data_IF_060796919006
#
_entry.id   IF_060796919006
#
_cell.length_a   1.000
_cell.length_b   1.000
_cell.length_c   1.000
_cell.angle_alpha   90.00
_cell.angle_beta   90.00
_cell.angle_gamma   90.00
#
_symmetry.space_group_name_H-M   'P 1'
#
loop_
_entity.id
_entity.type
_entity.pdbx_description
1 polymer ?
#
# COMPACT_ATOMS: atom_id res chain seq x y z
N UNK A 1 13.48 24.55 26.84
CA UNK A 1 12.66 24.89 25.72
C UNK A 1 12.34 23.80 25.21
N UNK A 2 11.49 23.03 25.67
CA UNK A 2 10.28 21.65 24.78
C UNK A 2 10.31 21.88 23.18
N UNK A 3 10.49 20.92 22.68
CA UNK A 3 10.17 21.17 21.14
C UNK A 3 8.61 21.51 20.83
N UNK A 4 7.59 21.40 21.78
CA UNK A 4 6.82 22.28 21.97
C UNK A 4 6.54 23.69 21.58
N UNK A 5 7.46 24.16 22.37
CA UNK A 5 7.35 25.78 22.22
C UNK A 5 8.64 26.25 20.90
N UNK A 6 9.46 25.16 20.70
CA UNK A 6 9.85 25.32 19.62
C UNK A 6 9.04 25.84 18.03
N UNK A 7 8.07 24.44 18.17
CA UNK A 7 7.38 24.87 16.88
C UNK A 7 6.46 26.24 16.96
N UNK A 8 5.98 26.75 18.10
CA UNK A 8 5.12 27.71 18.55
C UNK A 8 5.73 28.87 17.85
N UNK A 9 6.97 29.05 18.48
CA UNK A 9 7.47 30.38 17.94
C UNK A 9 8.08 30.39 16.46
N UNK A 10 8.20 29.15 15.95
CA UNK A 10 8.14 28.92 14.28
C UNK A 10 6.90 29.34 13.28
N UNK A 11 5.91 29.10 14.02
CA UNK A 11 4.76 29.06 13.29
C UNK A 11 4.47 30.68 13.61
N UNK A 12 4.38 31.64 14.25
CA UNK A 12 4.23 33.18 14.88
C UNK A 12 4.77 33.68 14.07
N UNK A 13 6.38 33.51 13.57
CA UNK A 13 7.61 33.67 13.15
C UNK A 13 6.94 33.75 11.28
N UNK A 14 6.29 33.10 10.78
CA UNK A 14 6.26 32.48 9.39
C UNK A 14 5.00 33.14 8.78
N UNK A 15 3.98 33.84 9.46
CA UNK A 15 3.08 34.67 9.70
C UNK A 15 3.32 35.51 9.77
N UNK A 16 4.53 36.30 9.93
CA UNK A 16 4.88 37.58 9.73
C UNK A 16 5.44 37.85 8.59
N UNK A 17 5.61 37.00 7.26
CA UNK A 17 6.44 37.14 6.04
C UNK A 17 5.57 37.79 5.08
N UNK A 18 6.09 38.52 4.33
CA UNK A 18 4.94 39.65 3.60
C UNK A 18 5.40 39.64 2.21
N UNK A 19 6.84 38.45 2.10
CA UNK A 19 6.82 37.94 0.75
C UNK A 19 5.88 36.52 0.58
N UNK A 20 4.72 36.50 -0.19
CA UNK A 20 3.89 35.41 -0.27
C UNK A 20 5.18 34.33 -1.49
N UNK A 21 5.78 35.14 -1.95
CA UNK A 21 6.79 33.81 -2.87
C UNK A 21 7.84 33.00 -1.49
N UNK A 22 8.64 33.66 -0.94
CA UNK A 22 9.11 33.19 0.29
C UNK A 22 8.57 32.24 1.40
N UNK A 23 6.97 32.50 1.78
CA UNK A 23 6.40 32.07 2.27
C UNK A 23 6.22 30.61 1.65
N UNK A 24 5.63 30.47 0.23
CA UNK A 24 5.07 29.40 -0.22
C UNK A 24 7.09 28.00 -0.02
N UNK A 25 7.78 29.05 -1.11
CA UNK A 25 9.66 27.92 -0.24
C UNK A 25 9.39 27.56 0.77
N UNK A 26 9.22 28.24 1.90
CA UNK A 26 9.19 27.67 3.25
C UNK A 26 8.01 26.65 3.66
N UNK A 27 6.69 27.00 2.86
CA UNK A 27 5.66 25.77 3.34
C UNK A 27 6.21 24.72 2.34
N UNK A 28 6.53 25.11 0.82
CA UNK A 28 7.48 23.91 0.49
C UNK A 28 8.15 23.47 1.21
N UNK A 29 9.31 23.99 1.85
CA UNK A 29 10.82 23.11 2.63
C UNK A 29 10.27 22.61 3.60
N UNK A 30 8.77 23.25 4.43
CA UNK A 30 8.42 22.41 5.59
C UNK A 30 7.58 20.85 5.34
N UNK A 31 7.17 21.13 3.85
CA UNK A 31 6.37 20.00 3.38
C UNK A 31 7.34 18.74 2.87
N UNK A 32 8.40 19.55 1.90
CA UNK A 32 9.45 18.80 2.02
C UNK A 32 10.16 18.23 3.18
N UNK A 33 10.06 17.39 4.22
CA UNK A 33 10.43 16.97 5.07
C UNK A 33 10.35 15.39 3.60
N UNK A 34 11.32 15.44 3.32
CA UNK A 34 11.86 14.92 2.10
C UNK A 34 11.30 13.59 2.23
N UNK A 35 10.88 12.67 1.51
CA UNK A 35 9.52 11.63 1.07
C UNK A 35 10.42 10.75 1.97
N UNK A 36 10.67 10.22 3.29
CA UNK A 36 11.44 9.60 4.20
C UNK A 36 11.56 8.02 3.25
N UNK A 37 12.87 7.94 2.61
CA UNK A 37 13.23 7.07 1.61
C UNK A 37 12.69 5.53 2.91
N UNK A 38 11.99 4.90 2.55
CA UNK A 38 11.75 3.73 2.64
C UNK A 38 11.58 2.26 1.89
N UNK A 39 13.23 1.71 1.87
CA UNK A 39 13.78 0.52 1.64
C UNK A 39 12.84 -0.15 1.40
N UNK A 40 11.96 -0.38 2.29
CA UNK A 40 10.47 -1.83 1.91
C UNK A 40 9.76 -1.29 1.20
N UNK A 41 9.06 -0.39 1.28
CA UNK A 41 8.59 0.54 0.19
C UNK A 41 8.75 0.20 -1.01
N UNK A 42 10.01 0.73 -1.48
CA UNK A 42 10.41 0.77 -2.83
C UNK A 42 10.87 -0.58 -3.23
N UNK A 43 11.29 -1.53 -2.14
CA UNK A 43 11.76 -2.85 -2.64
C UNK A 43 9.97 -3.94 -3.38
N UNK A 44 9.24 -3.22 -2.25
CA UNK A 44 7.62 -3.92 -2.33
C UNK A 44 7.06 -3.51 -3.67
N UNK A 45 7.00 -2.18 -4.14
CA UNK A 45 6.99 -1.84 -5.75
C UNK A 45 7.79 -2.15 -6.71
N UNK A 46 9.32 -2.19 -6.62
CA UNK A 46 9.80 -2.55 -7.28
C UNK A 46 9.28 -3.90 -7.68
N UNK A 47 9.26 -5.14 -7.00
CA UNK A 47 8.61 -6.57 -7.13
C UNK A 47 7.30 -6.69 -7.61
N UNK A 48 6.83 -5.50 -7.78
CA UNK A 48 5.15 -5.59 -8.21
C UNK A 48 5.21 -5.24 -9.75
N UNK A 49 6.08 -4.38 -9.76
CA UNK A 49 6.17 -3.42 -11.29
C UNK A 49 6.99 -4.29 -12.11
N UNK A 50 7.90 -5.19 -11.41
CA UNK A 50 8.82 -6.29 -12.22
C UNK A 50 8.22 -7.69 -12.49
N UNK A 51 6.53 -7.80 -12.38
CA UNK A 51 5.85 -8.97 -12.52
C UNK A 51 5.62 -9.07 -13.97
N UNK A 52 6.07 -10.21 -14.40
CA UNK A 52 5.81 -10.66 -15.79
C UNK A 52 4.82 -11.65 -16.11
N UNK A 53 3.64 -11.51 -16.82
CA UNK A 53 2.51 -13.11 -17.21
C UNK A 53 3.50 -13.78 -17.59
N UNK A 54 3.26 -15.00 -17.11
CA UNK A 54 3.89 -16.28 -17.80
C UNK A 54 3.21 -16.56 -19.33
N UNK A 55 4.27 -17.01 -19.93
CA UNK A 55 4.17 -17.03 -21.56
C UNK A 55 2.70 -17.92 -22.02
N UNK A 56 2.25 -19.64 -20.64
CA UNK A 56 1.35 -19.73 -21.31
C UNK A 56 0.56 -19.08 -21.17
N UNK A 57 -0.13 -18.30 -19.73
CA UNK A 57 -0.89 -17.70 -19.71
C UNK A 57 -1.35 -16.27 -21.06
N UNK A 58 0.24 -16.22 -21.46
CA UNK A 58 -0.27 -14.98 -22.42
C UNK A 58 -0.90 -15.66 -24.31
N UNK A 59 -0.57 -17.21 -24.25
CA UNK A 59 -1.42 -18.19 -24.95
C UNK A 59 -2.49 -18.36 -25.13
N UNK A 60 -2.60 -18.13 -23.32
CA UNK A 60 -3.86 -18.78 -23.44
C UNK A 60 -5.23 -17.27 -23.43
N UNK A 61 -4.84 -16.19 -23.48
CA UNK A 61 -5.40 -14.92 -24.11
C UNK A 61 -5.42 -14.01 -23.06
N UNK A 62 -4.88 -14.19 -21.34
CA UNK A 62 -4.83 -13.48 -20.79
C UNK A 62 -4.02 -12.75 -20.70
N UNK A 63 -4.62 -11.18 -20.62
CA UNK A 63 -4.28 -10.17 -20.28
C UNK A 63 -2.95 -10.06 -19.11
N UNK A 64 -1.83 -9.26 -19.57
CA UNK A 64 -0.90 -8.67 -18.55
C UNK A 64 -1.44 -7.58 -17.65
N UNK A 65 -1.27 -7.54 -16.15
CA UNK A 65 -1.57 -6.46 -15.06
C UNK A 65 -0.85 -5.18 -15.74
N UNK A 66 -2.10 -4.16 -16.38
CA UNK A 66 -1.82 -2.64 -17.15
C UNK A 66 -1.07 -2.23 -15.36
N UNK A 67 -0.73 -0.90 -15.93
CA UNK A 67 0.54 -0.09 -14.78
C UNK A 67 -0.62 0.68 -14.30
N UNK A 68 -2.13 0.76 -14.35
CA UNK A 68 -3.12 1.09 -12.97
C UNK A 68 -3.07 0.37 -11.94
N UNK A 69 -2.96 -1.02 -12.36
CA UNK A 69 -3.17 -2.36 -11.65
C UNK A 69 -2.02 -2.76 -10.93
N UNK A 70 -0.40 -2.48 -11.49
CA UNK A 70 0.60 -2.80 -10.95
C UNK A 70 0.46 -1.12 -9.35
N UNK A 71 0.08 -0.24 -9.78
CA UNK A 71 0.54 1.43 -9.31
C UNK A 71 -0.65 0.49 -8.09
N UNK A 72 -2.01 0.55 -8.12
CA UNK A 72 -2.64 0.47 -6.90
C UNK A 72 -2.21 -0.61 -6.18
N UNK A 73 -1.91 -2.17 -6.61
CA UNK A 73 -1.25 -3.09 -5.77
C UNK A 73 -0.27 -2.88 -5.07
N UNK A 74 0.69 -2.03 -5.62
CA UNK A 74 1.97 -1.15 -4.92
C UNK A 74 1.54 -0.40 -3.81
N UNK A 75 0.30 0.37 -4.02
CA UNK A 75 -0.82 1.02 -2.70
C UNK A 75 -1.27 0.17 -1.74
N UNK A 76 -1.56 -0.85 -1.96
CA UNK A 76 -2.21 -1.45 -1.04
C UNK A 76 -0.73 -2.10 -0.51
N UNK A 77 0.08 -2.99 -0.75
CA UNK A 77 1.13 -3.32 0.12
C UNK A 77 1.82 -2.56 0.80
N UNK A 78 1.79 -1.07 0.27
CA UNK A 78 2.34 -0.08 1.11
C UNK A 78 1.48 0.08 2.39
N UNK A 79 0.25 0.53 2.42
CA UNK A 79 -0.57 0.88 3.32
C UNK A 79 -0.51 -0.59 4.39
N UNK A 80 -0.43 -1.24 3.63
CA UNK A 80 -0.79 -2.52 4.71
C UNK A 80 0.51 -2.88 5.59
N UNK A 81 1.71 -2.81 5.16
CA UNK A 81 3.46 -2.39 5.33
C UNK A 81 2.97 -1.45 6.57
N UNK A 82 3.15 0.23 5.82
CA UNK A 82 3.09 1.51 6.83
C UNK A 82 2.42 1.38 8.05
N UNK A 83 0.74 0.99 7.86
CA UNK A 83 0.12 1.46 8.64
C UNK A 83 -0.25 -0.27 9.99
N UNK A 84 0.16 -1.03 9.27
CA UNK A 84 -0.03 -2.25 10.36
C UNK A 84 1.41 -3.25 10.51
N UNK A 85 2.51 -2.81 9.80
CA UNK A 85 3.36 -3.43 9.66
C UNK A 85 3.83 -5.03 8.64
N UNK A 86 2.66 -5.04 7.91
CA UNK A 86 2.27 -6.55 7.34
C UNK A 86 3.21 -6.77 6.06
N UNK A 87 4.16 -7.50 5.58
CA UNK A 87 4.75 -7.56 4.38
C UNK A 87 4.25 -8.68 3.92
N UNK A 88 3.51 -9.03 2.68
CA UNK A 88 3.41 -9.79 1.68
C UNK A 88 4.51 -11.08 2.17
N UNK A 89 4.15 -12.34 1.90
CA UNK A 89 4.78 -13.43 1.66
C UNK A 89 4.94 -13.95 0.42
N UNK A 90 4.08 -13.52 -0.65
CA UNK A 90 3.82 -13.68 -2.13
C UNK A 90 3.49 -12.52 -2.70
N UNK A 91 3.91 -12.16 -3.62
CA UNK A 91 3.67 -11.55 -4.62
C UNK A 91 3.17 -11.78 -6.06
N UNK A 92 2.42 -11.80 -6.92
CA UNK A 92 2.09 -12.88 -8.36
C UNK A 92 1.56 -11.82 -9.01
N UNK A 93 1.39 -12.39 -10.23
CA UNK A 93 0.39 -11.97 -11.22
C UNK A 93 -0.53 -12.84 -10.75
N UNK A 94 -1.80 -12.50 -11.04
CA UNK A 94 -3.38 -13.28 -11.35
C UNK A 94 -3.51 -14.52 -12.42
N UNK A 95 -4.55 -15.40 -12.80
CA UNK A 95 -5.36 -16.02 -13.76
C UNK A 95 -6.07 -14.93 -14.15
N UNK A 96 -6.90 -14.21 -13.11
CA UNK A 96 -8.01 -13.05 -13.23
C UNK A 96 -7.46 -11.91 -13.86
N UNK A 97 -6.48 -12.01 -14.41
CA UNK A 97 -5.67 -10.66 -15.02
C UNK A 97 -5.00 -9.65 -13.84
N UNK A 98 -5.28 -10.08 -12.28
CA UNK A 98 -5.03 -8.90 -11.81
C UNK A 98 -3.64 -9.17 -10.84
N UNK A 99 -3.47 -8.59 -10.08
CA UNK A 99 -2.10 -8.62 -9.41
C UNK A 99 -2.65 -9.62 -7.70
N UNK A 100 -1.87 -10.65 -7.31
CA UNK A 100 -2.52 -11.41 -5.96
C UNK A 100 -0.98 -10.82 -5.12
N UNK A 101 -1.55 -10.52 -3.55
CA UNK A 101 -0.98 -10.60 -2.80
C UNK A 101 -1.28 -11.27 -1.52
N UNK A 102 -0.28 -11.75 -0.98
CA UNK A 102 -0.28 -13.25 -0.17
C UNK A 102 0.20 -12.57 1.31
N UNK A 103 -0.29 -12.98 2.33
CA UNK A 103 0.29 -12.88 3.77
C UNK A 103 -0.44 -13.69 4.82
N UNK A 104 0.74 -13.86 5.48
CA UNK A 104 0.64 -15.15 6.45
C UNK A 104 0.74 -14.32 7.99
N UNK A 105 -0.07 -14.59 8.91
CA UNK A 105 0.36 -14.65 10.11
C UNK A 105 0.72 -15.82 10.91
N UNK A 106 1.72 -16.19 11.62
CA UNK A 106 2.64 -17.19 11.18
C UNK A 106 2.28 -17.61 12.90
N UNK A 107 1.58 -16.44 13.81
CA UNK A 107 1.31 -16.64 15.43
C UNK A 107 -0.17 -17.72 15.51
N UNK A 108 -1.14 -17.48 14.56
CA UNK A 108 -2.63 -17.68 14.34
C UNK A 108 -2.79 -19.04 13.23
N UNK A 109 -1.73 -19.05 12.30
CA UNK A 109 -2.24 -19.81 11.08
C UNK A 109 -2.79 -18.75 10.40
N UNK A 110 -3.43 -17.88 10.30
CA UNK A 110 -4.41 -17.01 9.59
C UNK A 110 -3.75 -16.60 8.14
N UNK A 111 -4.47 -16.62 7.14
CA UNK A 111 -4.02 -16.26 5.93
C UNK A 111 -4.65 -15.57 5.24
N UNK A 112 -4.27 -13.90 4.66
CA UNK A 112 -4.77 -13.21 4.10
C UNK A 112 -4.74 -13.16 2.54
N UNK A 113 -5.31 -12.94 1.82
CA UNK A 113 -5.40 -13.34 0.36
C UNK A 113 -5.93 -11.55 -0.13
N UNK A 114 -4.90 -11.07 -0.85
CA UNK A 114 -5.55 -9.62 -1.53
C UNK A 114 -5.35 -9.99 -3.41
N UNK A 115 -6.35 -9.85 -4.19
CA UNK A 115 -6.06 -9.49 -5.51
C UNK A 115 -6.57 -8.63 -5.81
N UNK A 116 -5.91 -7.73 -6.91
CA UNK A 116 -6.07 -6.37 -7.27
C UNK A 116 -6.65 -6.53 -8.27
N UNK A 117 -7.63 -6.02 -9.21
CA UNK A 117 -7.81 -6.60 -10.57
C UNK A 117 -7.68 -5.67 -11.48
N UNK A 118 -7.58 -5.99 -12.66
CA UNK A 118 -6.91 -5.04 -14.25
C UNK A 118 -8.09 -4.31 -14.85
N UNK A 119 -9.58 -5.20 -14.91
CA UNK A 119 -10.33 -4.08 -15.59
C UNK A 119 -11.03 -3.10 -15.07
N UNK A 120 -11.46 -3.55 -13.77
CA UNK A 120 -12.18 -2.24 -12.77
C UNK A 120 -11.34 -1.60 -11.47
N UNK A 121 -10.00 -2.20 -11.49
CA UNK A 121 -9.50 -1.80 -10.25
C UNK A 121 -9.63 -1.94 -8.86
N UNK A 122 -10.92 -2.92 -9.02
CA UNK A 122 -11.48 -3.11 -7.70
C UNK A 122 -10.45 -4.33 -6.83
N UNK A 123 -10.45 -4.15 -5.53
CA UNK A 123 -9.59 -4.96 -4.57
C UNK A 123 -10.45 -5.90 -4.03
N UNK A 124 -10.35 -7.10 -3.68
CA UNK A 124 -11.41 -8.44 -3.03
C UNK A 124 -9.82 -8.64 -2.13
N UNK A 125 -10.24 -9.39 -1.04
CA UNK A 125 -9.79 -9.39 0.19
C UNK A 125 -10.55 -10.41 0.42
N UNK A 126 -9.88 -11.61 1.15
CA UNK A 126 -9.77 -13.00 1.72
C UNK A 126 -9.47 -13.50 2.70
N UNK A 127 -9.89 -13.53 3.84
CA UNK A 127 -9.47 -14.10 5.11
C UNK A 127 -9.64 -15.48 5.04
N UNK A 128 -8.82 -16.75 5.46
CA UNK A 128 -8.46 -17.76 5.90
C UNK A 128 -7.61 -18.42 7.02
N UNK A 129 -8.55 -19.67 7.92
CA UNK A 129 -7.57 -19.98 8.87
C UNK A 129 -7.80 -21.31 8.42
N UNK A 130 -6.79 -22.12 8.50
CA UNK A 130 -6.87 -23.89 8.13
C UNK A 130 -7.96 -24.46 6.68
N UNK A 131 -7.60 -23.40 5.65
CA UNK A 131 -8.52 -23.68 4.66
C UNK A 131 -9.97 -23.23 4.67
N UNK A 132 -10.29 -22.57 5.64
CA UNK A 132 -11.26 -22.40 5.84
C UNK A 132 -12.04 -20.44 5.63
N UNK A 133 -12.80 -20.48 5.03
CA UNK A 133 -13.00 -18.94 5.13
C UNK A 133 -13.03 -18.13 6.22
N UNK A 134 -12.82 -17.51 6.80
CA UNK A 134 -13.43 -16.68 8.01
C UNK A 134 -14.08 -15.15 7.27
N UNK A 135 -13.72 -14.83 6.45
CA UNK A 135 -14.34 -13.11 5.97
C UNK A 135 -13.81 -13.15 3.90
N UNK A 136 -14.91 -12.78 3.74
CA UNK A 136 -14.06 -12.29 2.54
C UNK A 136 -14.85 -10.64 2.50
N UNK A 137 -14.10 -9.58 1.66
CA UNK A 137 -14.68 -8.40 1.76
C UNK A 137 -13.65 -8.18 0.51
N UNK A 138 -14.72 -7.07 -0.63
CA UNK A 138 -14.24 -5.80 -1.32
C UNK A 138 -13.75 -4.56 -0.20
N UNK A 139 -12.59 -4.36 -1.23
CA UNK A 139 -11.45 -3.34 0.01
C UNK A 139 -11.66 -1.88 -0.93
N UNK A 140 -13.53 -1.22 -0.21
CA UNK A 140 -13.35 0.25 -0.52
C UNK A 140 -12.29 0.94 -0.01
N UNK A 141 -11.64 1.85 -0.43
CA UNK A 141 -11.14 3.16 -0.48
C UNK A 141 -9.77 2.74 0.22
N UNK A 142 -9.22 1.41 0.32
CA UNK A 142 -8.25 0.92 1.20
C UNK A 142 -8.23 0.87 2.19
N UNK A 143 -9.53 0.78 2.57
CA UNK A 143 -9.85 0.36 4.10
C UNK A 143 -9.17 -1.36 4.67
N UNK A 144 -8.78 -1.48 5.22
CA UNK A 144 -7.87 -2.90 5.35
C UNK A 144 -8.24 -2.87 6.87
N UNK A 145 -8.57 -1.97 7.81
CA UNK A 145 -8.70 -2.18 9.36
C UNK A 145 -9.40 -3.03 9.74
N UNK A 146 -10.80 -3.54 9.29
CA UNK A 146 -11.47 -5.00 9.54
C UNK A 146 -10.88 -5.77 9.18
N UNK A 147 -10.52 -6.68 8.15
CA UNK A 147 -9.51 -7.46 8.08
C UNK A 147 -8.46 -7.38 8.67
N UNK A 148 -7.61 -6.45 8.75
CA UNK A 148 -6.36 -6.48 9.47
C UNK A 148 -6.61 -6.65 10.93
N UNK A 149 -7.88 -6.20 11.65
CA UNK A 149 -8.03 -7.06 12.64
C UNK A 149 -8.32 -8.49 13.04
N UNK A 150 -9.16 -8.91 11.98
CA UNK A 150 -9.14 -10.16 12.36
C UNK A 150 -8.47 -11.18 11.75
N UNK A 151 -7.29 -10.17 11.16
CA UNK A 151 -5.93 -11.03 10.62
C UNK A 151 -5.00 -11.40 12.17
N UNK A 152 -4.91 -10.66 12.86
CA UNK A 152 -4.41 -10.15 14.36
C UNK A 152 -4.85 -11.02 15.53
N UNK A 153 -6.22 -11.15 15.28
CA UNK A 153 -7.14 -12.05 16.48
C UNK A 153 -6.68 -13.17 16.35
#
# INVERSE_FOLDING_TARGET
MTTVEIKSLLHESIENINDKALLLSIKDLMTKKGKKFDPVVKQLKGWIHSLELPQRWRTDGIAPPSYDCKKLAGKVAETLYKDFSIIPIRIAVSIEEGIYLKYKNFDNNKVLEIEVYNDNLDIAAILTKNNQVIKSADIEKENFFEMVKLFNE
#
